data_IF_435660002318
#
_entry.id   IF_435660002318
#
_cell.length_a   1.000
_cell.length_b   1.000
_cell.length_c   1.000
_cell.angle_alpha   90.00
_cell.angle_beta   90.00
_cell.angle_gamma   90.00
#
_symmetry.space_group_name_H-M   'P 1'
#
loop_
_entity.id
_entity.type
_entity.pdbx_description
1 polymer ?
#
# COMPACT_ATOMS: atom_id res chain seq x y z
N UNK A 1 -9.91 14.25 8.28
CA UNK A 1 -9.03 14.10 9.72
C UNK A 1 -7.60 14.06 9.25
N UNK A 2 -7.03 13.03 8.20
CA UNK A 2 -5.79 12.74 7.91
C UNK A 2 -5.42 14.23 7.26
N UNK A 3 -5.82 14.99 6.44
CA UNK A 3 -5.41 16.14 5.90
C UNK A 3 -5.34 16.98 7.50
N UNK A 4 -5.86 17.65 8.13
CA UNK A 4 -5.88 18.14 9.10
C UNK A 4 -4.68 17.71 10.24
N UNK A 5 -4.37 16.73 10.51
CA UNK A 5 -3.15 16.29 11.08
C UNK A 5 -1.67 16.39 10.53
N UNK A 6 -1.94 16.16 8.68
CA UNK A 6 -0.81 16.13 8.30
C UNK A 6 -0.28 18.06 8.10
N UNK A 7 -1.31 19.13 7.70
CA UNK A 7 -0.95 20.39 8.03
C UNK A 7 -0.79 21.09 9.72
N UNK A 8 -1.34 19.87 10.41
CA UNK A 8 -0.94 20.17 11.92
C UNK A 8 0.41 19.99 12.04
N UNK A 9 1.09 19.70 10.77
CA UNK A 9 2.75 19.32 11.27
C UNK A 9 3.01 18.19 11.80
N UNK A 10 2.21 17.24 12.11
CA UNK A 10 2.78 15.62 12.48
C UNK A 10 4.01 14.85 12.20
N UNK A 11 4.62 14.43 12.65
CA UNK A 11 5.81 13.61 12.38
C UNK A 11 5.31 12.59 11.44
N UNK A 12 4.65 11.51 11.23
CA UNK A 12 4.15 11.07 10.95
C UNK A 12 2.64 10.50 11.21
N UNK A 13 2.06 9.52 9.74
CA UNK A 13 0.61 9.68 9.45
C UNK A 13 0.14 8.15 9.96
N UNK A 14 -0.40 7.04 10.27
CA UNK A 14 -0.73 5.94 10.54
C UNK A 14 -2.57 5.85 9.96
N UNK A 15 -2.93 5.93 9.25
CA UNK A 15 -4.33 5.45 8.93
C UNK A 15 -4.84 4.22 8.71
N UNK A 16 -6.01 4.20 9.34
CA UNK A 16 -6.31 2.63 8.93
C UNK A 16 -6.82 2.77 7.77
N UNK A 17 -7.10 1.19 7.49
CA UNK A 17 -7.58 1.24 5.54
C UNK A 17 -9.25 1.14 6.06
N UNK A 18 -9.95 1.96 5.06
CA UNK A 18 -9.36 2.37 3.88
C UNK A 18 -8.95 4.36 3.97
N UNK A 19 -8.22 4.53 3.54
CA UNK A 19 -7.94 5.89 4.04
C UNK A 19 -9.29 7.11 3.64
N UNK A 20 -10.14 7.01 2.71
CA UNK A 20 -10.80 7.67 2.64
C UNK A 20 -12.03 7.28 1.94
N UNK A 21 -13.33 8.05 1.94
CA UNK A 21 -14.31 7.27 1.25
C UNK A 21 -14.80 7.46 -0.32
N UNK A 22 -13.52 8.43 -0.76
CA UNK A 22 -13.82 9.20 -2.00
C UNK A 22 -12.39 9.25 -2.60
N UNK A 23 -11.90 9.23 -3.74
CA UNK A 23 -11.12 9.61 -4.40
C UNK A 23 -10.16 10.57 -4.84
N UNK A 24 -11.05 11.30 -4.62
CA UNK A 24 -10.51 13.08 -4.46
C UNK A 24 -10.23 13.54 -3.55
N UNK A 25 -10.89 12.83 -2.34
CA UNK A 25 -10.60 13.20 -0.81
C UNK A 25 -9.17 12.63 -0.37
N UNK A 26 -8.85 11.20 -1.33
CA UNK A 26 -7.83 10.30 -0.75
C UNK A 26 -6.12 11.32 -1.32
N UNK A 27 -6.81 12.04 -2.88
CA UNK A 27 -5.84 12.77 -3.41
C UNK A 27 -5.39 14.43 -2.35
N UNK A 28 -6.48 14.67 -2.01
CA UNK A 28 -6.34 15.17 -0.92
C UNK A 28 -5.26 15.22 0.60
N UNK A 29 -5.20 13.78 0.83
CA UNK A 29 -4.55 13.21 2.04
C UNK A 29 -2.95 13.04 1.46
N UNK A 30 -2.77 13.00 0.29
CA UNK A 30 -1.85 12.61 -0.21
C UNK A 30 -0.91 14.05 -0.59
N UNK A 31 -1.81 15.28 -1.12
CA UNK A 31 -0.99 16.42 -1.46
C UNK A 31 -0.85 17.30 0.14
N UNK A 32 -1.52 16.90 1.15
CA UNK A 32 -1.26 17.53 2.12
C UNK A 32 0.05 16.84 2.31
N UNK A 33 0.06 15.32 2.67
CA UNK A 33 1.67 14.55 2.89
C UNK A 33 2.59 15.01 2.34
N UNK A 34 2.93 15.35 1.39
CA UNK A 34 3.48 15.71 0.59
C UNK A 34 3.88 16.85 1.23
N UNK A 35 3.07 18.36 0.80
CA UNK A 35 3.54 19.43 1.50
C UNK A 35 4.35 19.74 2.36
N UNK A 36 3.87 18.75 3.90
CA UNK A 36 4.49 19.02 4.63
C UNK A 36 5.60 18.26 5.13
N UNK A 37 5.97 17.22 4.14
CA UNK A 37 7.16 16.17 4.15
C UNK A 37 6.78 15.17 5.42
N UNK A 38 5.37 14.77 5.45
CA UNK A 38 4.92 14.13 6.46
C UNK A 38 5.06 12.13 5.96
N UNK A 39 5.79 11.26 6.61
CA UNK A 39 5.85 9.98 6.35
C UNK A 39 4.54 9.67 6.69
N UNK A 40 3.87 8.66 5.22
CA UNK A 40 2.53 8.39 5.42
C UNK A 40 2.61 7.02 5.32
N UNK A 41 1.50 6.17 5.84
CA UNK A 41 1.50 4.51 6.22
C UNK A 41 -0.12 4.64 6.69
N UNK A 42 -0.47 3.42 5.81
CA UNK A 42 -1.72 2.76 6.20
C UNK A 42 -2.19 1.03 6.60
N UNK A 43 -2.92 1.04 7.28
CA UNK A 43 -2.94 -0.34 7.19
C UNK A 43 -3.13 -1.81 6.42
N UNK A 44 -1.73 -1.73 5.90
CA UNK A 44 -1.84 -2.62 4.56
C UNK A 44 -0.78 -3.89 5.23
N UNK A 45 -1.22 -4.44 6.32
CA UNK A 45 -0.28 -4.84 7.43
C UNK A 45 0.32 -6.47 6.29
N UNK A 46 -0.16 -6.90 5.13
CA UNK A 46 0.11 -8.19 4.98
C UNK A 46 1.11 -7.61 4.32
N UNK A 47 1.69 -6.79 3.79
CA UNK A 47 3.04 -5.94 3.32
C UNK A 47 4.08 -6.69 4.07
N UNK A 48 3.99 -6.46 5.56
CA UNK A 48 4.86 -6.64 6.59
C UNK A 48 5.10 -8.13 7.03
N UNK A 49 3.94 -8.69 6.66
CA UNK A 49 4.30 -10.62 7.14
C UNK A 49 5.11 -11.44 6.08
N UNK A 50 6.16 -11.98 6.70
CA UNK A 50 6.99 -12.36 6.48
C UNK A 50 6.32 -14.05 5.32
N UNK A 51 5.17 -14.39 5.47
CA UNK A 51 5.05 -15.29 4.45
C UNK A 51 4.57 -14.53 2.70
N UNK A 52 4.54 -13.26 2.92
CA UNK A 52 4.02 -12.57 1.81
C UNK A 52 5.43 -12.23 1.14
N UNK A 53 6.52 -11.97 1.57
CA UNK A 53 7.98 -10.79 1.38
C UNK A 53 8.65 -12.33 1.26
N UNK A 54 8.50 -13.45 1.78
CA UNK A 54 9.24 -15.06 0.87
C UNK A 54 8.68 -15.53 -0.41
N UNK A 55 7.46 -15.30 -0.48
CA UNK A 55 6.62 -15.46 -1.81
C UNK A 55 7.25 -14.34 -2.93
N UNK A 56 7.24 -12.97 -2.61
CA UNK A 56 7.98 -11.81 -3.63
C UNK A 56 9.00 -11.94 -3.81
N UNK A 57 9.93 -12.53 -2.80
CA UNK A 57 11.56 -12.90 -3.18
C UNK A 57 11.48 -13.85 -4.01
N UNK A 58 10.42 -15.30 -4.52
CA UNK A 58 10.37 -16.67 -4.88
C UNK A 58 10.19 -16.36 -6.12
N UNK A 59 8.89 -15.32 -6.45
CA UNK A 59 8.68 -14.72 -7.80
C UNK A 59 9.60 -13.84 -8.42
N UNK A 60 10.34 -12.57 -8.03
CA UNK A 60 11.48 -12.60 -8.31
C UNK A 60 12.36 -12.56 -8.71
N UNK A 61 13.37 -13.90 -7.93
CA UNK A 61 14.20 -14.86 -8.23
C UNK A 61 13.73 -15.49 -9.29
N UNK A 62 12.65 -15.47 -10.00
CA UNK A 62 12.19 -16.58 -11.07
C UNK A 62 11.85 -17.62 -10.74
N UNK A 63 11.92 -18.22 -9.24
CA UNK A 63 11.37 -19.71 -8.96
C UNK A 63 10.11 -20.34 -9.91
N UNK A 64 9.34 -19.32 -9.78
CA UNK A 64 8.41 -20.16 -10.64
C UNK A 64 7.86 -19.89 -12.57
N UNK A 65 8.64 -18.91 -12.90
CA UNK A 65 8.73 -18.76 -13.96
C UNK A 65 8.19 -17.10 -14.12
N UNK A 66 7.52 -17.06 -15.29
CA UNK A 66 6.71 -15.63 -15.58
C UNK A 66 4.81 -16.19 -14.87
N UNK A 67 4.66 -15.66 -13.94
CA UNK A 67 3.19 -15.01 -13.37
C UNK A 67 2.11 -15.17 -14.23
N UNK A 68 1.43 -15.84 -14.35
CA UNK A 68 -0.06 -15.39 -15.60
C UNK A 68 -0.93 -15.08 -14.85
N UNK A 69 -1.39 -15.62 -13.67
CA UNK A 69 -3.00 -16.01 -12.75
C UNK A 69 -2.79 -15.77 -11.77
N UNK A 70 -2.88 -15.40 -10.50
CA UNK A 70 -3.17 -15.42 -9.28
C UNK A 70 -4.34 -15.39 -8.34
N UNK A 71 -5.37 -16.12 -7.99
CA UNK A 71 -6.52 -17.11 -7.15
C UNK A 71 -6.27 -16.35 -5.67
N UNK A 72 -7.29 -15.62 -5.00
CA UNK A 72 -7.10 -15.16 -4.20
C UNK A 72 -8.79 -16.01 -3.40
N UNK A 73 -8.61 -17.20 -2.33
CA UNK A 73 -9.87 -17.28 -1.58
C UNK A 73 -9.56 -16.63 -0.49
N UNK A 74 -10.44 -16.01 0.46
CA UNK A 74 -10.74 -15.76 1.55
C UNK A 74 -11.84 -15.63 2.52
N UNK A 75 -12.16 -16.54 3.58
CA UNK A 75 -13.17 -16.59 4.53
C UNK A 75 -13.19 -15.26 5.15
N UNK A 76 -13.81 -13.97 5.10
CA UNK A 76 -13.81 -12.90 6.33
C UNK A 76 -14.38 -12.34 6.27
N UNK A 77 -14.85 -11.36 6.88
CA UNK A 77 -16.03 -11.17 7.57
C UNK A 77 -15.51 -9.54 6.39
N UNK A 78 -17.28 -8.78 6.03
CA UNK A 78 -16.86 -7.70 5.29
C UNK A 78 -15.76 -7.20 5.06
N UNK A 79 -15.68 -6.17 6.25
CA UNK A 79 -15.00 -5.15 6.90
C UNK A 79 -12.97 -5.58 6.48
N UNK A 80 -12.82 -6.64 6.13
CA UNK A 80 -11.07 -7.35 6.62
C UNK A 80 -10.85 -7.43 4.91
N UNK A 81 -11.38 -8.66 4.60
CA UNK A 81 -10.84 -9.00 2.87
C UNK A 81 -11.71 -7.83 1.84
N UNK A 82 -12.66 -7.48 1.76
CA UNK A 82 -13.51 -6.47 0.75
C UNK A 82 -11.97 -5.39 0.39
N UNK A 83 -11.57 -4.82 0.94
CA UNK A 83 -10.84 -3.62 0.76
C UNK A 83 -9.55 -3.89 0.44
N UNK A 84 -9.13 -5.46 0.61
CA UNK A 84 -7.37 -5.75 0.24
C UNK A 84 -7.61 -6.65 -0.75
N UNK A 85 -9.02 -7.18 -1.35
CA UNK A 85 -9.17 -7.31 -2.38
C UNK A 85 -8.47 -6.61 -3.68
N UNK A 86 -9.45 -5.11 -3.71
CA UNK A 86 -9.30 -4.33 -4.70
C UNK A 86 -7.65 -3.61 -4.29
N UNK A 87 -6.77 -4.25 -3.74
CA UNK A 87 -5.13 -3.45 -3.40
C UNK A 87 -4.44 -4.25 -4.01
N UNK A 88 -4.75 -5.33 -4.14
CA UNK A 88 -4.15 -6.48 -4.58
C UNK A 88 -3.67 -6.32 -6.32
N UNK A 89 -4.63 -5.88 -7.32
CA UNK A 89 -4.86 -5.59 -8.45
C UNK A 89 -3.91 -4.84 -8.68
N UNK A 90 -3.70 -3.09 -8.17
CA UNK A 90 -2.72 -1.96 -8.13
C UNK A 90 -0.98 -2.11 -7.22
N UNK A 91 -0.76 -3.44 -6.75
CA UNK A 91 -0.47 -3.60 -6.10
C UNK A 91 1.21 -4.64 -7.23
N UNK A 92 0.73 -5.63 -7.59
CA UNK A 92 1.49 -6.29 -8.56
C UNK A 92 1.57 -5.79 -10.05
N UNK A 93 0.64 -4.84 -10.24
CA UNK A 93 0.59 -3.73 -11.73
C UNK A 93 2.09 -2.72 -10.59
N UNK A 94 1.27 -2.09 -9.51
CA UNK A 94 2.27 -0.96 -9.25
C UNK A 94 3.93 -1.22 -8.94
N UNK A 95 3.96 -2.77 -8.62
CA UNK A 95 5.42 -3.13 -8.64
C UNK A 95 6.19 -2.87 -10.06
N UNK A 96 5.36 -2.82 -11.30
CA UNK A 96 5.90 -2.84 -12.27
C UNK A 96 6.18 -1.09 -12.37
N UNK A 97 5.41 -0.09 -11.93
CA UNK A 97 5.37 0.90 -12.39
C UNK A 97 6.26 1.71 -11.61
N UNK A 98 6.92 1.34 -10.18
CA UNK A 98 7.51 1.65 -9.23
C UNK A 98 8.92 2.05 -9.89
N UNK A 99 8.98 1.46 -10.68
CA UNK A 99 10.44 1.49 -11.26
C UNK A 99 10.53 2.66 -12.11
N UNK A 100 9.27 2.84 -12.48
CA UNK A 100 9.66 4.41 -13.83
C UNK A 100 9.11 5.81 -12.96
N UNK A 101 8.70 6.08 -11.57
CA UNK A 101 8.23 7.03 -10.54
C UNK A 101 9.19 6.89 -9.63
N UNK A 102 10.23 7.45 -9.26
CA UNK A 102 11.22 7.11 -8.57
C UNK A 102 10.89 6.73 -7.08
N UNK A 103 11.33 5.49 -6.51
CA UNK A 103 10.57 5.17 -4.96
C UNK A 103 10.50 6.25 -4.53
N UNK A 104 9.45 6.43 -3.44
CA UNK A 104 9.55 6.53 -1.87
C UNK A 104 9.77 4.97 -1.59
N UNK A 105 11.06 4.46 -1.52
CA UNK A 105 11.35 3.29 -0.60
C UNK A 105 11.93 4.11 0.71
N UNK A 106 11.45 3.99 2.00
CA UNK A 106 11.77 4.18 3.09
C UNK A 106 13.55 3.57 2.58
N UNK A 107 14.23 4.54 3.66
CA UNK A 107 15.83 3.89 3.59
C UNK A 107 15.71 3.04 4.62
N UNK A 108 16.40 1.66 4.47
CA UNK A 108 16.62 0.73 5.28
C UNK A 108 17.05 1.60 6.48
N UNK A 109 16.11 1.11 7.72
CA UNK A 109 16.55 0.79 9.10
C UNK A 109 16.22 -0.57 9.66
#
# INVERSE_FOLDING_TARGET
>A
MAVYAANAGVPMLFVEKAISCSVQKADEVLEACRRHGTPFNTGVLRRFSERYKRIREMIARGDIGEPQTAVVYGAASLMHVHITGWTLFPTCWGIQRSQRYGGICYPEI
#
